data_IF_736591152552
#
_entry.id   IF_736591152552
#
_cell.length_a   1.000
_cell.length_b   1.000
_cell.length_c   1.000
_cell.angle_alpha   90.00
_cell.angle_beta   90.00
_cell.angle_gamma   90.00
#
_symmetry.space_group_name_H-M   'P 1'
#
loop_
_entity.id
_entity.type
_entity.pdbx_description
1 polymer ?
#
# COMPACT_ATOMS: atom_id res chain seq x y z
N UNK A 1 22.89 -8.64 -17.45
CA UNK A 1 21.86 -7.14 -17.15
C UNK A 1 21.87 -6.48 -18.43
N UNK A 2 21.24 -6.55 -19.35
CA UNK A 2 20.82 -5.23 -20.04
C UNK A 2 20.07 -4.03 -19.15
N UNK A 3 20.26 -2.34 -19.98
CA UNK A 3 19.49 -1.27 -19.37
C UNK A 3 18.14 -1.57 -19.49
N UNK A 4 17.72 -2.49 -20.37
CA UNK A 4 15.62 -2.46 -20.30
C UNK A 4 15.78 -3.69 -19.50
N UNK A 5 16.61 -4.91 -19.04
CA UNK A 5 15.98 -5.52 -18.34
C UNK A 5 15.98 -5.02 -16.67
N UNK A 6 16.96 -4.14 -16.29
CA UNK A 6 16.79 -3.23 -15.27
C UNK A 6 15.89 -2.40 -15.10
N UNK A 7 15.82 -1.41 -16.10
CA UNK A 7 13.54 -1.22 -15.88
C UNK A 7 12.92 -1.78 -15.82
N UNK A 8 12.65 -2.82 -16.33
CA UNK A 8 11.61 -3.54 -16.05
C UNK A 8 11.43 -4.17 -14.93
N UNK A 9 12.96 -4.65 -14.50
CA UNK A 9 12.91 -4.90 -12.41
C UNK A 9 12.29 -4.10 -11.75
N UNK A 10 12.81 -2.53 -12.09
CA UNK A 10 12.53 -1.70 -11.07
C UNK A 10 10.80 -1.48 -11.44
N UNK A 11 10.47 -1.30 -12.99
CA UNK A 11 8.84 -1.50 -13.35
C UNK A 11 7.90 -2.33 -12.35
N UNK A 12 8.42 -3.79 -12.17
CA UNK A 12 7.92 -4.89 -11.55
C UNK A 12 7.88 -4.64 -9.99
N UNK A 13 9.06 -4.19 -9.50
CA UNK A 13 8.87 -3.61 -7.65
C UNK A 13 8.16 -2.82 -7.82
N UNK A 14 8.26 -1.30 -8.75
CA UNK A 14 6.99 -0.03 -8.30
C UNK A 14 5.14 -0.77 -8.37
N UNK A 15 5.18 -1.56 -9.24
CA UNK A 15 4.03 -1.73 -9.48
C UNK A 15 3.50 -2.85 -8.33
N UNK A 16 4.54 -3.84 -7.85
CA UNK A 16 4.10 -4.78 -6.34
C UNK A 16 3.43 -3.76 -5.30
N UNK A 17 4.77 -3.25 -5.29
CA UNK A 17 4.78 -1.70 -3.88
C UNK A 17 2.90 -0.72 -3.97
N UNK A 18 2.64 -0.69 -5.39
CA UNK A 18 1.45 -0.23 -5.86
C UNK A 18 0.56 -0.57 -5.32
N UNK A 19 0.51 -2.23 -5.50
CA UNK A 19 -0.34 -3.28 -5.80
C UNK A 19 -0.37 -3.46 -3.90
N UNK A 20 0.38 -3.85 -3.03
CA UNK A 20 0.38 -3.65 -1.23
C UNK A 20 -0.33 -2.82 -0.74
N UNK A 21 0.51 -2.02 -1.00
CA UNK A 21 -0.32 -0.19 -0.77
C UNK A 21 -1.58 0.21 -0.85
N UNK A 22 -2.03 -0.61 -1.96
CA UNK A 22 -3.37 -0.26 -2.65
C UNK A 22 -4.48 -0.18 -1.52
N UNK A 23 -4.50 -1.31 -0.65
CA UNK A 23 -5.78 -1.54 0.59
C UNK A 23 -5.65 -0.68 1.89
N UNK A 24 -4.29 0.28 2.03
CA UNK A 24 -4.28 0.73 3.13
C UNK A 24 -4.17 2.00 2.30
N UNK A 25 -4.09 2.48 1.07
CA UNK A 25 -4.43 3.65 0.84
C UNK A 25 -6.19 4.35 0.73
N UNK A 26 -6.61 3.05 -0.10
CA UNK A 26 -8.16 3.11 -0.05
C UNK A 26 -8.84 3.36 0.89
N UNK A 27 -8.68 2.28 1.77
CA UNK A 27 -8.96 2.95 3.63
C UNK A 27 -8.78 3.90 4.04
N UNK A 28 -7.59 4.32 3.89
CA UNK A 28 -7.52 6.20 4.10
C UNK A 28 -8.34 7.36 3.91
N UNK A 29 -8.23 6.89 2.10
CA UNK A 29 -9.18 7.92 1.89
C UNK A 29 -10.92 7.51 1.69
N UNK A 30 -10.90 6.57 2.05
CA UNK A 30 -12.49 6.36 2.48
C UNK A 30 -12.39 6.83 3.71
N UNK A 31 -12.04 6.49 4.92
CA UNK A 31 -12.00 6.90 5.76
C UNK A 31 -11.83 8.47 6.05
N UNK A 32 -10.72 8.87 5.82
CA UNK A 32 -10.47 10.27 5.53
C UNK A 32 -11.69 11.32 4.90
N UNK A 33 -12.65 10.88 3.70
CA UNK A 33 -13.70 11.60 3.26
C UNK A 33 -14.86 11.43 4.29
N UNK A 34 -15.22 10.31 4.48
CA UNK A 34 -15.93 9.81 5.86
C UNK A 34 -15.71 11.19 7.19
N UNK A 35 -14.78 11.06 7.34
CA UNK A 35 -14.57 11.99 8.19
C UNK A 35 -14.71 12.84 8.38
N UNK A 36 -13.98 14.15 7.16
CA UNK A 36 -14.10 15.55 6.34
C UNK A 36 -15.50 15.54 6.55
N UNK A 37 -16.58 15.15 5.79
CA UNK A 37 -17.86 15.24 5.82
C UNK A 37 -18.64 15.13 7.33
N UNK A 38 -18.25 14.54 7.86
CA UNK A 38 -18.90 14.60 9.76
C UNK A 38 -18.14 15.90 10.03
N UNK A 39 -16.66 16.09 9.80
CA UNK A 39 -16.13 17.48 10.16
C UNK A 39 -17.43 18.79 9.92
N UNK A 40 -17.28 18.70 8.32
CA UNK A 40 -18.47 19.75 7.54
C UNK A 40 -19.65 20.24 8.23
N UNK A 41 -20.53 18.88 8.32
CA UNK A 41 -21.86 18.87 9.42
C UNK A 41 -21.97 19.55 10.26
N UNK A 42 -20.82 19.04 11.29
CA UNK A 42 -20.93 19.05 12.75
C UNK A 42 -20.36 20.63 12.84
N UNK A 43 -19.75 21.38 11.64
CA UNK A 43 -18.80 22.68 11.78
C UNK A 43 -17.52 21.98 12.87
N UNK A 44 -16.95 20.98 13.29
CA UNK A 44 -16.09 20.73 13.81
C UNK A 44 -14.62 21.47 13.18
N UNK A 45 -14.08 21.89 13.07
CA UNK A 45 -12.33 22.02 12.23
C UNK A 45 -11.46 21.12 12.93
N UNK A 46 -11.68 20.54 13.84
CA UNK A 46 -10.36 20.02 14.57
C UNK A 46 -9.36 19.31 13.82
N UNK A 47 -8.50 19.22 13.33
CA UNK A 47 -7.65 18.55 12.76
C UNK A 47 -7.25 17.66 13.40
N UNK A 48 -6.89 17.28 14.61
CA UNK A 48 -6.70 16.17 15.31
C UNK A 48 -7.47 14.92 15.73
N UNK A 49 -9.06 15.39 15.26
CA UNK A 49 -10.01 14.83 15.31
C UNK A 49 -9.98 13.80 13.57
N UNK A 50 -9.73 14.48 12.60
CA UNK A 50 -9.45 13.77 11.50
C UNK A 50 -8.47 12.60 11.48
N UNK A 51 -7.42 12.51 12.47
CA UNK A 51 -6.07 12.12 12.19
C UNK A 51 -5.69 10.48 12.87
N UNK A 52 -6.50 10.33 14.01
CA UNK A 52 -6.81 9.55 14.68
C UNK A 52 -7.69 8.33 14.13
N UNK A 53 -9.02 8.38 13.97
CA UNK A 53 -10.07 7.70 13.31
C UNK A 53 -8.95 6.69 12.23
N UNK A 54 -8.24 7.45 11.38
CA UNK A 54 -7.68 7.32 10.25
C UNK A 54 -6.38 6.60 10.33
N UNK A 55 -5.90 6.67 11.42
CA UNK A 55 -5.09 5.79 11.37
C UNK A 55 -5.42 4.47 12.00
N UNK A 56 -5.64 4.51 12.85
CA UNK A 56 -6.41 3.40 13.33
C UNK A 56 -6.85 2.41 12.26
N UNK A 57 -7.89 2.91 11.41
CA UNK A 57 -8.80 2.36 10.27
C UNK A 57 -7.34 1.62 9.34
N UNK A 58 -6.18 2.77 8.79
CA UNK A 58 -4.82 1.84 8.21
C UNK A 58 -4.40 1.04 9.22
N UNK A 59 -3.81 0.84 10.02
CA UNK A 59 -3.85 -0.10 11.11
C UNK A 59 -4.45 -1.35 11.25
N UNK A 60 -5.62 -1.36 11.06
CA UNK A 60 -7.05 -2.45 10.84
C UNK A 60 -6.59 -3.59 9.63
N UNK A 61 -6.39 -2.10 8.84
CA UNK A 61 -6.52 -2.68 7.65
C UNK A 61 -5.35 -3.65 7.07
N UNK A 62 -4.34 -2.86 7.28
CA UNK A 62 -2.83 -3.83 7.47
C UNK A 62 -2.56 -4.91 8.00
N UNK A 63 -3.29 -5.04 9.20
CA UNK A 63 -3.74 -6.23 10.27
C UNK A 63 -4.18 -7.11 9.08
N UNK A 64 -5.36 -6.65 8.69
CA UNK A 64 -6.42 -7.71 8.14
C UNK A 64 -5.32 -8.19 6.85
N UNK A 65 -5.19 -7.74 5.56
CA UNK A 65 -4.50 -7.90 4.51
C UNK A 65 -3.29 -8.43 4.75
N UNK A 66 -2.65 -8.35 6.32
CA UNK A 66 -1.31 -8.93 6.08
C UNK A 66 -0.88 -10.21 5.95
N UNK A 67 -1.68 -11.02 5.93
CA UNK A 67 -1.48 -13.01 5.20
C UNK A 67 -0.93 -12.59 3.26
N UNK A 68 -1.84 -11.93 2.61
CA UNK A 68 -2.58 -11.39 1.70
C UNK A 68 -0.57 -10.42 1.10
N UNK A 69 -0.57 -9.78 1.82
CA UNK A 69 0.77 -9.14 1.81
C UNK A 69 2.04 -9.62 1.73
N UNK A 70 2.05 -10.20 3.11
CA UNK A 70 3.01 -11.34 2.79
C UNK A 70 2.80 -12.26 1.72
N UNK A 71 2.41 -12.55 1.32
CA UNK A 71 2.37 -13.79 -0.10
C UNK A 71 3.27 -13.05 -1.41
N UNK A 72 2.23 -12.26 -1.56
CA UNK A 72 2.84 -10.98 -2.42
C UNK A 72 4.09 -10.72 -2.47
N UNK A 73 4.97 -10.62 -1.52
CA UNK A 73 6.12 -10.32 -0.97
C UNK A 73 6.82 -11.66 -1.35
N UNK A 74 6.70 -12.35 -1.10
CA UNK A 74 7.39 -14.09 -1.18
C UNK A 74 7.12 -14.34 -2.45
N UNK A 75 5.82 -14.44 -3.63
CA UNK A 75 5.79 -14.79 -4.67
C UNK A 75 7.46 -13.84 -5.70
N UNK A 76 6.79 -12.42 -5.13
CA UNK A 76 7.99 -11.77 -6.62
C UNK A 76 9.19 -12.20 -5.39
N UNK A 77 9.57 -11.78 -4.44
CA UNK A 77 11.17 -12.63 -4.09
C UNK A 77 11.72 -13.76 -4.66
N UNK A 78 10.42 -14.79 -4.67
CA UNK A 78 10.81 -16.29 -5.43
C UNK A 78 11.17 -16.06 -6.67
N UNK A 79 10.35 -15.49 -7.28
CA UNK A 79 10.39 -15.16 -8.40
C UNK A 79 12.10 -14.25 -9.62
N UNK A 80 12.35 -13.01 -8.20
CA UNK A 80 13.49 -12.51 -8.28
C UNK A 80 14.20 -13.43 -8.00
N UNK A 81 14.20 -14.30 -7.25
CA UNK A 81 15.60 -15.26 -7.02
C UNK A 81 15.90 -16.20 -8.13
N UNK A 82 14.76 -17.09 -9.15
CA UNK A 82 14.88 -17.31 -9.81
C UNK A 82 15.36 -17.20 -11.15
N UNK A 83 15.13 -15.75 -11.49
CA UNK A 83 15.56 -14.89 -12.62
C UNK A 83 17.35 -14.41 -12.36
N UNK A 84 17.67 -14.25 -11.29
CA UNK A 84 19.00 -13.74 -10.96
C UNK A 84 20.08 -14.68 -11.94
N UNK A 85 20.06 -16.36 -11.61
CA UNK A 85 21.22 -16.74 -12.68
C UNK A 85 20.92 -16.45 -13.71
N UNK A 86 19.82 -15.88 -14.93
CA UNK A 86 19.76 -15.53 -16.31
C UNK A 86 19.87 -13.79 -16.84
N UNK A 87 20.22 -13.39 -15.27
CA UNK A 87 20.55 -11.94 -15.33
C UNK A 87 22.41 -11.82 -15.58
N UNK A 88 22.94 -12.77 -14.97
CA UNK A 88 24.25 -12.75 -14.45
C UNK A 88 25.33 -13.10 -16.10
#
# INVERSE_FOLDING_TARGET
>A
MSIDQAVELGRAAVMLTLIIAAPVLITAVVVGLVISILQAVTQVQDQTITFVPKIIAMLLAALYFLPWLTAQLVEYSTELIREIPALL
#
